data_IF_407604906949
#
_entry.id   IF_407604906949
#
_cell.length_a   1.000
_cell.length_b   1.000
_cell.length_c   1.000
_cell.angle_alpha   90.00
_cell.angle_beta   90.00
_cell.angle_gamma   90.00
#
_symmetry.space_group_name_H-M   'P 1'
#
loop_
_entity.id
_entity.type
_entity.pdbx_description
1 polymer ?
#
# COMPACT_ATOMS: atom_id res chain seq x y z
N UNK A 1 2.84 27.99 -4.71
CA UNK A 1 2.22 27.55 -5.75
C UNK A 1 1.26 27.30 -5.75
N UNK A 2 0.24 28.65 -6.47
CA UNK A 2 -1.00 28.17 -6.72
C UNK A 2 -1.22 27.15 -7.48
N UNK A 3 -2.17 25.75 -7.17
CA UNK A 3 -2.52 24.95 -7.99
C UNK A 3 -3.97 25.25 -8.38
N UNK A 4 -4.69 25.40 -9.47
CA UNK A 4 -5.71 25.26 -9.88
C UNK A 4 -5.91 24.33 -10.66
N UNK A 5 -7.30 23.84 -10.70
CA UNK A 5 -7.64 22.62 -11.94
C UNK A 5 -7.79 23.96 -12.98
N UNK A 6 -7.75 22.84 -14.03
CA UNK A 6 -8.21 22.92 -15.44
C UNK A 6 -9.74 23.07 -15.30
N UNK A 7 -10.27 23.49 -16.58
CA UNK A 7 -12.03 23.52 -16.61
C UNK A 7 -12.22 21.66 -16.66
N UNK A 8 -11.62 20.95 -17.50
CA UNK A 8 -11.38 19.70 -17.52
C UNK A 8 -11.08 18.47 -16.20
N UNK A 9 -10.37 19.32 -15.60
CA UNK A 9 -9.90 18.87 -13.84
C UNK A 9 -10.86 19.02 -13.22
N UNK A 10 -11.36 20.11 -13.40
CA UNK A 10 -12.82 20.53 -12.34
C UNK A 10 -13.70 19.85 -12.43
N UNK A 11 -14.49 19.74 -13.44
CA UNK A 11 -15.13 18.45 -13.94
C UNK A 11 -14.82 17.12 -13.70
N UNK A 12 -13.91 16.50 -13.90
CA UNK A 12 -13.46 15.51 -13.17
C UNK A 12 -12.97 15.17 -11.90
N UNK A 13 -12.97 16.32 -11.07
CA UNK A 13 -12.86 16.61 -9.40
C UNK A 13 -14.28 16.52 -9.11
N UNK A 14 -15.26 16.72 -9.96
CA UNK A 14 -16.56 16.96 -9.09
C UNK A 14 -17.30 15.48 -9.45
N UNK A 15 -16.92 14.81 -10.88
CA UNK A 15 -17.40 13.65 -11.15
C UNK A 15 -16.83 12.65 -9.84
N UNK A 16 -16.03 12.60 -9.60
CA UNK A 16 -14.64 11.51 -8.26
C UNK A 16 -15.65 11.86 -7.06
N UNK A 17 -15.86 13.13 -6.87
CA UNK A 17 -16.55 13.67 -5.36
C UNK A 17 -18.56 12.91 -5.65
N UNK A 18 -19.13 12.87 -6.95
CA UNK A 18 -20.21 12.07 -6.77
C UNK A 18 -20.42 10.66 -6.51
N UNK A 19 -19.20 10.14 -6.92
CA UNK A 19 -19.06 8.64 -6.95
C UNK A 19 -18.95 8.59 -5.62
N UNK A 20 -17.87 9.45 -5.10
CA UNK A 20 -17.37 9.21 -3.57
C UNK A 20 -18.98 9.21 -2.61
N UNK A 21 -19.53 10.24 -2.86
CA UNK A 21 -21.48 10.57 -2.03
C UNK A 21 -22.11 9.01 -2.18
N UNK A 22 -21.82 8.25 -3.26
CA UNK A 22 -22.41 7.07 -3.38
C UNK A 22 -21.62 6.25 -2.06
N UNK A 23 -20.98 6.25 -1.45
CA UNK A 23 -19.86 5.25 -0.78
C UNK A 23 -21.05 4.86 0.61
N UNK A 24 -21.15 3.89 0.96
CA UNK A 24 -21.71 2.95 2.33
C UNK A 24 -21.26 3.78 3.44
N UNK A 25 -23.06 3.86 4.25
CA UNK A 25 -22.41 4.75 5.44
C UNK A 25 -21.34 4.74 6.29
N UNK A 26 -21.28 3.00 6.41
CA UNK A 26 -19.98 2.74 7.16
C UNK A 26 -18.75 3.49 7.19
N UNK A 27 -18.53 3.39 5.45
CA UNK A 27 -17.20 3.61 5.40
C UNK A 27 -17.04 5.38 5.71
N UNK A 28 -18.00 5.95 5.74
CA UNK A 28 -18.18 7.69 5.47
C UNK A 28 -18.00 7.62 7.13
N UNK A 29 -18.38 7.11 7.85
CA UNK A 29 -17.96 7.33 9.30
C UNK A 29 -16.84 6.99 9.85
N UNK A 30 -16.19 6.48 8.85
CA UNK A 30 -14.38 5.54 9.04
C UNK A 30 -14.82 4.36 10.05
N UNK A 31 -15.76 3.83 10.10
CA UNK A 31 -15.82 2.20 10.25
C UNK A 31 -16.13 1.08 9.54
N UNK A 32 -15.65 1.34 8.04
CA UNK A 32 -15.19 -0.01 7.28
C UNK A 32 -13.60 -0.35 6.78
N UNK A 33 -13.50 -1.11 6.49
CA UNK A 33 -12.14 -1.73 6.09
C UNK A 33 -12.49 -2.39 5.27
N UNK A 34 -12.66 -2.62 3.46
CA UNK A 34 -12.85 -3.00 2.41
C UNK A 34 -11.69 -4.17 2.44
N UNK A 35 -11.17 -4.19 2.29
CA UNK A 35 -9.90 -5.44 2.67
C UNK A 35 -10.77 -6.51 3.57
N UNK A 36 -11.34 -6.21 4.72
CA UNK A 36 -11.44 -7.05 5.62
C UNK A 36 -13.09 -7.21 5.73
N UNK A 37 -13.56 -6.01 4.66
CA UNK A 37 -15.25 -6.79 4.92
C UNK A 37 -15.76 -6.97 3.79
N UNK A 38 -14.86 -7.66 2.63
CA UNK A 38 -15.39 -8.44 1.34
C UNK A 38 -15.45 -9.66 1.61
N UNK A 39 -14.96 -10.33 2.66
CA UNK A 39 -15.11 -11.55 3.53
C UNK A 39 -15.33 -11.93 4.54
N UNK A 40 -16.39 -10.86 5.41
CA UNK A 40 -16.50 -10.76 6.86
C UNK A 40 -17.37 -11.97 6.73
N UNK A 41 -17.96 -12.68 7.99
CA UNK A 41 -18.90 -12.77 8.62
C UNK A 41 -20.39 -12.37 8.54
N UNK A 42 -20.05 -11.16 8.62
CA UNK A 42 -20.84 -10.53 9.02
C UNK A 42 -21.89 -9.56 7.41
N UNK A 43 -22.77 -9.90 7.00
CA UNK A 43 -23.50 -10.07 5.55
C UNK A 43 -23.67 -8.34 5.48
N UNK A 44 -23.89 -7.68 6.56
CA UNK A 44 -24.41 -6.11 5.84
C UNK A 44 -22.39 -5.60 5.63
N UNK A 45 -21.31 -6.01 6.23
CA UNK A 45 -20.22 -5.54 5.79
C UNK A 45 -19.90 -6.11 4.22
N UNK A 46 -20.21 -7.13 3.72
CA UNK A 46 -19.57 -7.91 2.98
C UNK A 46 -20.65 -6.89 1.58
N UNK A 47 -21.98 -7.00 1.82
CA UNK A 47 -23.14 -5.84 1.38
C UNK A 47 -21.87 -4.42 0.89
N UNK A 48 -22.09 -4.01 2.14
CA UNK A 48 -21.11 -2.54 1.75
C UNK A 48 -19.90 -2.27 0.66
N UNK A 49 -19.02 -3.43 1.02
CA UNK A 49 -17.85 -3.87 0.30
C UNK A 49 -18.28 -4.27 -1.45
N UNK A 50 -19.33 -5.14 -1.33
CA UNK A 50 -20.12 -5.32 -2.89
C UNK A 50 -20.67 -4.18 -3.56
N UNK A 51 -21.43 -2.85 -2.51
CA UNK A 51 -21.95 -2.06 -3.23
C UNK A 51 -20.92 -0.65 -3.37
N UNK A 52 -19.73 -0.72 -2.71
CA UNK A 52 -18.83 0.41 -2.80
C UNK A 52 -17.73 -0.17 -4.39
N UNK A 53 -17.96 -1.43 -4.29
CA UNK A 53 -17.34 -1.81 -5.44
C UNK A 53 -17.73 -1.71 -6.52
N UNK A 54 -19.00 -2.12 -6.58
CA UNK A 54 -19.84 -1.65 -7.85
C UNK A 54 -19.81 -0.26 -8.49
N UNK A 55 -20.08 0.32 -7.35
CA UNK A 55 -19.91 1.92 -7.91
C UNK A 55 -18.39 2.48 -8.27
N UNK A 56 -17.45 2.20 -8.05
CA UNK A 56 -16.56 2.24 -8.72
C UNK A 56 -16.16 1.93 -10.38
N UNK A 57 -16.53 0.01 -10.02
CA UNK A 57 -16.82 -0.72 -11.29
C UNK A 57 -17.06 0.50 -12.44
N UNK A 58 -18.28 0.56 -12.38
CA UNK A 58 -18.89 1.90 -13.22
C UNK A 58 -18.42 2.39 -14.11
N UNK A 59 -17.58 3.01 -13.32
CA UNK A 59 -16.62 3.98 -14.10
C UNK A 59 -15.16 3.78 -13.99
N UNK A 60 -14.81 2.37 -14.13
CA UNK A 60 -13.88 1.62 -14.09
C UNK A 60 -12.48 1.94 -13.03
N UNK A 61 -13.15 2.59 -12.12
CA UNK A 61 -12.19 2.89 -11.02
C UNK A 61 -11.58 2.17 -10.01
N UNK A 62 -12.01 0.51 -9.93
CA UNK A 62 -11.59 -0.25 -9.32
C UNK A 62 -10.25 -0.38 -9.58
N UNK A 63 -9.62 -0.03 -10.92
CA UNK A 63 -7.95 -0.29 -11.26
C UNK A 63 -7.91 1.19 -12.05
N UNK A 64 -8.09 2.44 -11.65
CA UNK A 64 -7.77 3.45 -12.47
C UNK A 64 -6.84 3.73 -13.32
N UNK A 65 -5.74 3.06 -13.11
CA UNK A 65 -4.34 3.29 -13.88
C UNK A 65 -4.31 1.57 -15.06
N UNK A 66 -5.05 1.22 -14.89
CA UNK A 66 -5.60 0.08 -15.78
C UNK A 66 -5.27 0.74 -17.20
N UNK A 67 -5.31 0.18 -18.36
CA UNK A 67 -5.46 0.57 -19.79
C UNK A 67 -7.21 0.21 -19.48
N UNK A 68 -7.65 0.25 -20.87
CA UNK A 68 -9.04 0.17 -20.83
C UNK A 68 -9.48 -1.02 -20.89
N UNK A 69 -8.35 -1.52 -22.26
CA UNK A 69 -8.62 -3.02 -23.03
C UNK A 69 -8.49 -4.45 -21.70
N UNK A 70 -8.03 -3.85 -20.57
CA UNK A 70 -7.85 -4.61 -19.13
C UNK A 70 -8.96 -4.37 -18.19
N UNK A 71 -9.77 -3.74 -18.47
CA UNK A 71 -11.15 -3.39 -17.99
C UNK A 71 -10.99 -2.21 -16.74
N UNK A 72 -9.44 -1.07 -17.00
CA UNK A 72 -9.63 -0.25 -16.11
C UNK A 72 -10.10 1.00 -16.89
N UNK A 73 -9.72 2.45 -16.14
CA UNK A 73 -10.48 3.55 -16.98
C UNK A 73 -9.47 4.21 -17.45
N UNK A 74 -7.83 3.82 -17.52
CA UNK A 74 -6.68 4.24 -18.31
C UNK A 74 -6.50 5.83 -17.89
N UNK A 75 -7.22 6.01 -16.87
CA UNK A 75 -6.61 7.76 -16.39
C UNK A 75 -5.58 7.94 -16.66
N UNK A 76 -4.63 9.15 -16.80
CA UNK A 76 -3.73 10.02 -17.12
C UNK A 76 -3.42 10.55 -15.55
N UNK A 77 -1.64 10.06 -15.39
CA UNK A 77 -0.75 10.76 -14.07
C UNK A 77 -1.83 11.76 -13.40
N UNK A 78 -2.84 12.79 -13.95
CA UNK A 78 -3.06 13.74 -12.90
C UNK A 78 -4.50 13.72 -12.93
N UNK A 79 -5.34 12.69 -14.25
CA UNK A 79 -6.51 12.18 -13.29
C UNK A 79 -6.45 11.30 -12.06
N UNK A 80 -4.98 10.54 -12.20
CA UNK A 80 -5.08 9.54 -10.97
C UNK A 80 -4.68 10.31 -9.62
N UNK A 81 -3.72 11.28 -10.08
CA UNK A 81 -3.87 12.20 -8.76
C UNK A 81 -5.21 12.68 -8.04
N UNK A 82 -5.92 13.40 -9.00
CA UNK A 82 -6.57 13.83 -8.18
C UNK A 82 -7.37 12.85 -7.97
N UNK A 83 -7.86 11.90 -8.26
CA UNK A 83 -8.74 11.07 -8.23
C UNK A 83 -8.38 10.39 -6.36
N UNK A 84 -7.14 10.17 -6.37
CA UNK A 84 -6.83 9.57 -5.48
C UNK A 84 -6.19 10.88 -4.00
N UNK A 85 -6.17 12.10 -4.41
CA UNK A 85 -6.44 12.88 -3.69
C UNK A 85 -8.00 12.79 -3.28
N UNK A 86 -9.14 13.09 -3.75
CA UNK A 86 -10.81 12.81 -3.31
C UNK A 86 -10.72 11.54 -2.53
N UNK A 87 -10.18 10.53 -2.59
CA UNK A 87 -10.58 9.15 -2.02
C UNK A 87 -9.64 9.23 -0.86
N UNK A 88 -8.47 10.06 -0.61
CA UNK A 88 -7.85 10.31 0.62
C UNK A 88 -8.68 11.35 1.43
N UNK A 89 -9.19 12.42 1.16
CA UNK A 89 -9.69 13.51 1.75
C UNK A 89 -11.26 12.66 2.07
N UNK A 90 -12.19 11.98 1.11
CA UNK A 90 -13.20 11.38 2.02
C UNK A 90 -12.69 10.21 3.34
N UNK A 91 -11.61 9.59 3.07
CA UNK A 91 -10.92 8.48 3.73
C UNK A 91 -11.94 7.49 3.09
N UNK A 92 -12.45 7.49 1.86
CA UNK A 92 -12.62 6.46 1.28
C UNK A 92 -11.95 4.91 0.50
N UNK A 93 -12.06 4.01 1.31
CA UNK A 93 -11.15 2.33 1.16
C UNK A 93 -11.08 2.58 -0.44
N UNK A 94 -9.66 2.57 -0.88
CA UNK A 94 -9.53 1.79 -1.67
C UNK A 94 -10.00 0.34 -1.83
N UNK A 95 -9.82 -0.20 -3.12
CA UNK A 95 -10.54 -1.91 -3.56
C UNK A 95 -9.72 -1.76 -4.41
N UNK A 96 -9.71 -3.85 -4.40
CA UNK A 96 -9.10 -4.53 -5.32
C UNK A 96 -7.56 -4.91 -4.91
N UNK A 97 -6.81 -4.22 -3.28
CA UNK A 97 -5.62 -4.42 -2.59
C UNK A 97 -4.90 -4.51 -3.85
N UNK A 98 -3.60 -5.74 -3.47
CA UNK A 98 -2.46 -5.58 -3.61
C UNK A 98 -2.38 -6.65 -5.42
N UNK A 99 -3.77 -7.35 -5.78
CA UNK A 99 -4.10 -7.66 -7.00
C UNK A 99 -4.19 -6.38 -8.27
N UNK A 100 -4.90 -5.14 -7.67
CA UNK A 100 -5.07 -4.32 -8.83
C UNK A 100 -4.33 -3.53 -8.73
N UNK A 101 -3.20 -2.57 -7.54
CA UNK A 101 -2.24 -1.83 -7.17
C UNK A 101 -0.95 -2.95 -7.74
N UNK A 102 -0.63 -3.79 -7.42
CA UNK A 102 0.61 -4.55 -7.97
C UNK A 102 0.71 -5.72 -8.89
N UNK A 103 -0.17 -6.95 -8.59
CA UNK A 103 0.02 -7.89 -9.67
C UNK A 103 -0.68 -8.01 -10.75
N UNK A 104 -1.49 -7.04 -10.89
CA UNK A 104 -2.41 -6.52 -12.23
C UNK A 104 -1.58 -6.13 -13.50
N UNK A 105 -0.92 -4.59 -13.37
CA UNK A 105 0.27 -4.07 -13.76
C UNK A 105 1.14 -4.84 -13.98
N UNK A 106 1.77 -5.53 -13.43
CA UNK A 106 2.82 -6.87 -13.76
C UNK A 106 2.30 -7.76 -14.64
N UNK A 107 1.70 -8.05 -14.59
CA UNK A 107 0.48 -9.17 -15.68
C UNK A 107 0.47 -8.55 -16.52
N UNK A 108 0.30 -7.66 -16.98
CA UNK A 108 -0.30 -6.65 -18.51
C UNK A 108 0.96 -6.50 -18.98
N UNK A 109 2.39 -6.05 -18.06
CA UNK A 109 3.87 -6.33 -18.68
C UNK A 109 4.26 -7.06 -18.81
N UNK A 110 4.19 -8.17 -18.09
CA UNK A 110 5.01 -9.54 -18.01
C UNK A 110 3.95 -10.85 -18.36
N UNK A 111 3.28 -11.01 -18.24
CA UNK A 111 2.44 -12.18 -18.32
C UNK A 111 1.75 -12.27 -19.74
N UNK A 112 1.45 -13.79 -20.03
CA UNK A 112 1.20 -14.69 -21.22
C UNK A 112 -0.63 -14.04 -21.27
N UNK A 113 -0.52 -14.32 -22.51
CA UNK A 113 -2.36 -13.68 -22.54
C UNK A 113 -3.35 -14.83 -21.81
N UNK A 114 -2.98 -15.70 -21.72
CA UNK A 114 -3.62 -16.69 -20.74
C UNK A 114 -3.51 -16.46 -19.61
N UNK A 115 -2.86 -15.65 -19.07
CA UNK A 115 -2.55 -15.42 -17.65
C UNK A 115 -3.35 -14.24 -17.28
N UNK A 116 -2.94 -13.31 -18.57
CA UNK A 116 -4.17 -11.99 -18.07
C UNK A 116 -5.62 -12.40 -18.32
N UNK A 117 -5.79 -13.53 -19.36
CA UNK A 117 -7.25 -13.47 -19.26
C UNK A 117 -7.98 -14.42 -18.26
N UNK A 118 -7.36 -15.32 -17.37
CA UNK A 118 -7.56 -15.94 -16.33
C UNK A 118 -7.66 -14.99 -15.21
N UNK A 119 -6.36 -13.94 -14.88
CA UNK A 119 -6.28 -13.10 -13.98
C UNK A 119 -6.73 -12.06 -13.88
N UNK A 120 -7.25 -11.21 -14.34
CA UNK A 120 -7.24 -9.71 -14.39
C UNK A 120 -8.74 -9.42 -14.57
N UNK A 121 -9.59 -10.25 -14.91
CA UNK A 121 -11.34 -10.61 -14.55
C UNK A 121 -11.13 -10.82 -13.11
N UNK A 122 -10.63 -11.79 -12.91
CA UNK A 122 -11.05 -11.85 -11.52
C UNK A 122 -10.25 -11.07 -9.77
N UNK A 123 -9.26 -10.53 -10.68
CA UNK A 123 -8.86 -9.26 -9.90
C UNK A 123 -9.79 -8.11 -9.85
N UNK A 124 -10.08 -7.59 -10.66
CA UNK A 124 -10.99 -6.95 -11.00
C UNK A 124 -12.85 -6.87 -10.59
N UNK A 125 -13.26 -8.04 -10.53
CA UNK A 125 -14.38 -8.48 -9.50
C UNK A 125 -14.06 -8.33 -8.04
N UNK A 126 -12.84 -8.95 -7.79
CA UNK A 126 -12.74 -8.32 -5.84
C UNK A 126 -13.14 -10.12 -5.70
N UNK A 127 -13.37 -11.39 -6.62
CA UNK A 127 -13.24 -12.61 -6.90
C UNK A 127 -12.61 -13.45 -6.38
N UNK A 128 -10.64 -12.87 -6.38
CA UNK A 128 -9.89 -13.72 -5.78
C UNK A 128 -8.46 -12.65 -5.44
N UNK A 129 -8.60 -12.45 -4.28
CA UNK A 129 -7.13 -11.54 -3.03
C UNK A 129 -5.99 -12.34 -3.56
N UNK A 130 -5.10 -11.43 -3.61
CA UNK A 130 -3.83 -11.61 -3.74
C UNK A 130 -3.09 -11.30 -2.86
N UNK A 131 -1.61 -11.67 -2.06
CA UNK A 131 -0.91 -11.77 -1.72
C UNK A 131 0.46 -11.64 -2.02
N UNK A 132 1.43 -10.87 -1.73
CA UNK A 132 3.27 -10.30 -2.07
C UNK A 132 3.92 -11.42 -1.18
N UNK A 133 4.49 -12.27 -1.81
CA UNK A 133 5.52 -13.32 -0.89
C UNK A 133 6.94 -13.02 -0.83
N UNK A 134 7.93 -12.37 -0.81
CA UNK A 134 9.36 -11.55 -0.87
C UNK A 134 10.07 -11.88 -0.35
N UNK A 135 9.75 -10.93 0.86
CA UNK A 135 10.46 -10.99 2.39
C UNK A 135 11.04 -12.41 2.77
N UNK A 136 12.48 -12.68 3.48
CA UNK A 136 12.58 -13.58 4.09
C UNK A 136 13.04 -13.58 5.33
N UNK A 137 13.76 -13.97 6.41
CA UNK A 137 13.94 -13.65 7.82
C UNK A 137 15.39 -13.38 7.58
N UNK A 138 16.00 -13.86 6.26
CA UNK A 138 17.40 -13.41 6.38
C UNK A 138 17.15 -12.37 4.51
N UNK A 139 16.50 -12.05 4.21
CA UNK A 139 16.56 -11.17 3.55
C UNK A 139 15.30 -9.76 3.07
N UNK A 140 15.21 -9.05 3.44
CA UNK A 140 14.49 -7.51 3.34
C UNK A 140 14.91 -6.51 2.55
N UNK A 141 16.03 -5.74 3.05
CA UNK A 141 16.72 -4.83 2.08
C UNK A 141 17.41 -5.29 1.34
N UNK A 142 18.27 -6.57 1.23
CA UNK A 142 18.88 -7.55 0.18
C UNK A 142 18.00 -8.34 0.08
N UNK A 143 16.83 -7.94 -1.16
CA UNK A 143 15.52 -8.94 -1.57
C UNK A 143 16.54 -10.28 -2.20
N UNK A 144 17.20 -9.33 -2.87
CA UNK A 144 18.09 -10.37 -3.98
C UNK A 144 18.95 -11.31 -3.35
N UNK A 145 18.59 -11.39 -1.98
CA UNK A 145 20.10 -12.64 -1.28
C UNK A 145 18.83 -13.30 -1.06
N UNK A 146 17.49 -13.46 -1.42
CA UNK A 146 16.34 -15.22 -1.12
C UNK A 146 16.78 -16.35 -1.58
N UNK A 147 16.01 -16.84 -0.27
CA UNK A 147 16.80 -19.10 -0.20
C UNK A 147 15.75 -19.26 -0.70
N UNK A 148 14.25 -18.92 -0.65
CA UNK A 148 13.07 -19.63 -0.59
C UNK A 148 13.83 -20.62 -2.62
N UNK A 149 13.62 -21.80 -2.61
CA UNK A 149 13.74 -22.48 -3.81
C UNK A 149 12.27 -22.56 -4.54
N UNK A 150 13.03 -22.74 -5.91
CA UNK A 150 11.37 -23.62 -6.32
C UNK A 150 12.80 -24.30 -7.65
N UNK A 151 12.56 -25.75 -7.25
CA UNK A 151 13.42 -26.78 -8.59
C UNK A 151 12.12 -27.04 -9.27
N UNK A 152 12.50 -26.98 -11.09
CA UNK A 152 11.66 -27.62 -11.92
C UNK A 152 11.93 -29.14 -12.15
N UNK A 153 10.58 -29.49 -11.87
CA UNK A 153 10.48 -31.00 -12.09
C UNK A 153 9.30 -31.49 -12.52
N UNK A 154 9.72 -31.75 -14.08
CA UNK A 154 8.73 -31.55 -15.57
C UNK A 154 8.29 -30.53 -15.54
N UNK A 155 6.65 -30.44 -15.99
CA UNK A 155 5.84 -29.36 -16.07
C UNK A 155 5.74 -28.23 -14.72
N UNK A 156 6.49 -28.72 -13.68
CA UNK A 156 6.00 -28.25 -12.03
C UNK A 156 7.36 -27.96 -11.54
N UNK A 157 7.39 -26.71 -10.30
CA UNK A 157 8.34 -26.05 -9.88
C UNK A 157 7.84 -26.85 -8.40
N UNK A 158 9.04 -27.22 -7.46
CA UNK A 158 9.03 -27.80 -6.17
C UNK A 158 9.22 -26.66 -5.21
N UNK A 159 8.65 -26.06 -5.02
CA UNK A 159 9.08 -24.93 -3.52
C UNK A 159 9.38 -25.05 -2.39
N UNK A 160 10.68 -25.03 -1.70
CA UNK A 160 10.84 -24.96 -0.64
C UNK A 160 11.40 -23.76 0.15
N UNK A 161 10.56 -23.30 1.43
CA UNK A 161 11.35 -21.89 1.45
C UNK A 161 10.39 -21.29 3.10
N UNK A 162 10.70 -20.40 2.93
CA UNK A 162 9.74 -19.19 3.79
C UNK A 162 9.81 -17.89 3.47
N UNK A 163 8.29 -17.11 3.49
CA UNK A 163 8.16 -16.07 3.32
C UNK A 163 7.70 -15.11 5.07
N UNK A 164 8.45 -13.93 4.66
CA UNK A 164 7.89 -13.17 6.61
C UNK A 164 7.45 -11.96 5.59
N UNK A 165 6.54 -11.34 7.12
CA UNK A 165 5.83 -10.31 6.55
C UNK A 165 4.83 -9.80 5.28
N UNK A 166 3.83 -11.08 4.93
CA UNK A 166 3.59 -11.13 3.78
C UNK A 166 1.61 -10.90 4.68
N UNK A 167 1.70 -9.31 4.24
CA UNK A 167 0.62 -8.77 4.33
C UNK A 167 -0.74 -9.52 4.70
N UNK A 168 -2.03 -9.40 5.51
CA UNK A 168 -2.74 -10.20 5.48
C UNK A 168 -3.21 -11.66 4.45
N UNK A 169 -2.10 -12.59 4.22
CA UNK A 169 -1.77 -13.65 3.58
C UNK A 169 -2.86 -14.33 4.34
N UNK A 170 -3.40 -14.43 5.32
CA UNK A 170 -4.66 -15.07 6.17
C UNK A 170 -5.96 -15.06 5.37
N UNK A 171 -5.87 -13.90 4.63
CA UNK A 171 -6.88 -13.62 4.32
C UNK A 171 -6.87 -13.77 2.17
N UNK A 172 -5.98 -13.70 2.00
CA UNK A 172 -5.48 -14.64 0.51
C UNK A 172 -6.69 -15.60 -0.39
N UNK A 173 -6.71 -15.83 -1.14
CA UNK A 173 -6.85 -17.04 -2.11
C UNK A 173 -5.23 -17.06 -2.95
N UNK A 174 -4.57 -16.29 -3.37
CA UNK A 174 -3.71 -16.36 -4.13
C UNK A 174 -2.43 -15.51 -3.60
N UNK A 175 -0.96 -15.99 -3.77
CA UNK A 175 0.00 -15.49 -3.38
C UNK A 175 1.05 -15.16 -5.19
N UNK A 176 1.82 -13.92 -4.80
CA UNK A 176 2.64 -14.12 -5.83
C UNK A 176 4.23 -13.92 -5.15
N UNK A 177 4.84 -14.80 -5.58
CA UNK A 177 6.14 -14.93 -4.73
C UNK A 177 7.48 -14.50 -5.55
N UNK A 178 8.66 -14.28 -4.81
CA UNK A 178 9.95 -14.45 -5.58
C UNK A 178 10.87 -16.00 -4.86
N UNK A 179 10.96 -16.46 -5.89
CA UNK A 179 11.94 -18.04 -5.44
C UNK A 179 13.00 -17.98 -6.35
N UNK A 180 14.20 -18.76 -5.76
CA UNK A 180 15.59 -19.09 -6.21
C UNK A 180 15.33 -20.33 -7.07
N UNK A 181 15.58 -20.23 -8.77
CA UNK A 181 15.13 -21.41 -9.58
C UNK A 181 16.83 -21.21 -10.10
N UNK A 182 17.53 -20.82 -9.89
CA UNK A 182 19.06 -21.12 -10.29
C UNK A 182 19.72 -20.44 -9.00
N UNK A 183 20.66 -21.03 -8.12
CA UNK A 183 21.41 -20.80 -7.05
C UNK A 183 22.21 -20.29 -7.51
N UNK A 184 23.38 -20.86 -8.32
CA UNK A 184 24.69 -20.56 -9.25
C UNK A 184 24.65 -19.14 -10.03
N UNK A 185 23.32 -19.18 -10.14
CA UNK A 185 23.07 -17.76 -10.74
C UNK A 185 23.84 -16.42 -9.98
N UNK A 186 24.60 -15.05 -10.51
CA UNK A 186 24.26 -13.53 -9.85
C UNK A 186 23.32 -13.59 -9.24
N UNK A 187 23.55 -12.89 -7.89
CA UNK A 187 21.86 -12.02 -6.83
C UNK A 187 20.86 -11.70 -7.81
N UNK A 188 20.96 -11.26 -9.03
CA UNK A 188 19.50 -10.44 -9.54
C UNK A 188 19.11 -11.39 -10.54
N UNK A 189 19.76 -12.54 -11.35
CA UNK A 189 19.80 -13.69 -11.80
C UNK A 189 19.59 -14.41 -11.27
N UNK A 190 18.91 -15.57 -11.60
CA UNK A 190 18.60 -16.95 -11.09
C UNK A 190 17.08 -16.73 -9.82
N UNK A 191 16.36 -15.64 -10.04
CA UNK A 191 15.28 -15.57 -9.34
C UNK A 191 14.22 -15.66 -10.58
N UNK A 192 12.52 -16.39 -10.09
CA UNK A 192 11.16 -16.04 -10.91
C UNK A 192 10.18 -15.68 -10.15
N UNK A 193 9.20 -15.44 -10.81
CA UNK A 193 8.09 -14.60 -10.48
C UNK A 193 6.99 -15.99 -10.30
N UNK A 194 6.33 -16.66 -9.27
CA UNK A 194 5.37 -17.81 -9.59
C UNK A 194 4.37 -16.67 -9.05
N UNK A 195 3.16 -17.77 -9.42
CA UNK A 195 1.61 -17.40 -8.65
C UNK A 195 1.49 -18.70 -8.33
N UNK A 196 0.49 -18.63 -7.35
CA UNK A 196 0.12 -19.74 -6.56
C UNK A 196 -0.93 -20.01 -6.02
N UNK A 197 -2.07 -20.85 -5.81
CA UNK A 197 -3.05 -20.84 -4.87
C UNK A 197 -2.48 -21.11 -3.37
N UNK A 198 -3.31 -20.47 -2.65
CA UNK A 198 -2.55 -20.50 -1.41
C UNK A 198 -3.31 -21.77 -0.39
N UNK A 199 -4.02 -22.61 -1.24
CA UNK A 199 -4.65 -23.96 -0.74
C UNK A 199 -3.41 -24.93 -1.42
N UNK A 200 -2.82 -25.11 -1.96
CA UNK A 200 -1.79 -25.88 -2.72
C UNK A 200 -1.25 -26.76 -1.32
N UNK A 201 -1.02 -27.81 -1.34
CA UNK A 201 -0.55 -28.87 -0.15
C UNK A 201 0.86 -28.51 0.17
N UNK A 202 1.31 -28.44 1.34
CA UNK A 202 2.73 -27.65 1.69
C UNK A 202 2.63 -26.79 2.22
N UNK A 203 1.84 -25.22 1.90
CA UNK A 203 1.75 -24.15 2.12
C UNK A 203 0.66 -23.97 3.98
N UNK A 204 1.71 -22.98 4.88
CA UNK A 204 1.20 -23.21 5.81
C UNK A 204 1.29 -21.36 6.16
N UNK A 205 0.32 -20.98 6.65
CA UNK A 205 0.69 -19.36 6.80
C UNK A 205 0.34 -19.44 8.59
N UNK A 206 1.47 -18.73 8.90
CA UNK A 206 1.27 -18.34 10.26
C UNK A 206 1.15 -17.19 11.22
N UNK A 207 0.36 -16.70 12.18
CA UNK A 207 0.47 -15.17 12.37
C UNK A 207 1.01 -14.54 13.06
N UNK A 208 1.42 -13.54 12.67
CA UNK A 208 2.75 -12.46 13.00
C UNK A 208 1.41 -10.97 13.94
N UNK A 209 1.73 -11.24 15.32
CA UNK A 209 1.45 -10.38 16.14
C UNK A 209 2.18 -8.91 15.65
N UNK A 210 1.43 -7.84 15.36
CA UNK A 210 2.24 -6.82 15.94
C UNK A 210 2.50 -5.83 16.82
N UNK A 211 3.35 -4.80 17.14
CA UNK A 211 3.31 -4.80 18.19
C UNK A 211 2.02 -3.25 18.56
N UNK A 212 1.08 -3.20 17.54
CA UNK A 212 -0.25 -3.01 18.19
C UNK A 212 -1.26 -4.18 18.25
N UNK A 213 -1.18 -5.09 18.59
CA UNK A 213 -1.63 -6.36 19.05
C UNK A 213 -2.61 -6.68 17.70
N UNK A 214 -2.24 -6.13 16.66
CA UNK A 214 -2.80 -6.61 15.32
C UNK A 214 -2.42 -7.54 14.41
N UNK A 215 -3.02 -9.10 13.81
CA UNK A 215 -2.80 -9.56 12.91
C UNK A 215 -2.87 -9.11 11.80
N UNK A 216 -1.67 -8.57 11.06
CA UNK A 216 -1.70 -7.77 9.83
C UNK A 216 -0.79 -8.75 8.86
N UNK A 217 -0.02 -9.35 9.70
CA UNK A 217 1.57 -10.00 9.07
C UNK A 217 1.33 -11.12 9.49
N UNK A 218 1.99 -12.07 8.41
CA UNK A 218 2.56 -13.63 8.63
C UNK A 218 3.89 -13.75 8.28
N UNK A 219 4.28 -15.31 8.83
CA UNK A 219 5.13 -15.80 8.00
C UNK A 219 4.47 -16.83 7.03
N UNK A 220 4.97 -17.12 6.47
CA UNK A 220 4.40 -18.17 4.83
C UNK A 220 5.25 -19.10 4.61
N UNK A 221 5.50 -20.62 5.28
CA UNK A 221 6.03 -21.54 4.89
C UNK A 221 5.39 -22.63 3.44
N UNK A 222 6.60 -23.42 3.10
CA UNK A 222 6.52 -23.90 1.64
C UNK A 222 7.50 -25.44 1.72
N UNK A 223 6.33 -26.37 2.22
CA UNK A 223 7.15 -27.63 2.29
C UNK A 223 6.82 -28.69 1.05
N UNK A 224 7.44 -28.54 -0.12
CA UNK A 224 7.12 -29.03 -1.10
C UNK A 224 6.36 -29.28 -2.02
N UNK A 225 5.79 -27.93 -1.84
CA UNK A 225 4.68 -27.10 -2.55
C UNK A 225 5.01 -26.92 -3.94
N UNK A 226 3.83 -27.74 -5.03
CA UNK A 226 4.15 -28.23 -6.68
C UNK A 226 3.42 -26.88 -7.08
N UNK A 227 3.51 -26.32 -8.17
CA UNK A 227 2.97 -24.85 -8.96
C UNK A 227 3.40 -25.43 -10.05
N UNK A 228 2.26 -25.03 -10.77
CA UNK A 228 2.22 -25.62 -12.72
C UNK A 228 3.35 -24.63 -13.01
N UNK A 229 4.73 -25.02 -13.96
CA UNK A 229 5.42 -24.00 -14.91
C UNK A 229 4.99 -23.01 -15.59
N UNK A 230 3.41 -23.12 -16.03
CA UNK A 230 2.90 -22.07 -16.58
C UNK A 230 2.20 -20.97 -15.42
N UNK A 231 2.12 -21.11 -14.36
CA UNK A 231 1.93 -20.77 -13.27
C UNK A 231 3.39 -19.02 -12.93
N UNK A 232 4.25 -19.48 -13.69
CA UNK A 232 5.42 -18.47 -14.01
C UNK A 232 5.17 -16.98 -14.97
N UNK A 233 5.74 -15.87 -14.33
CA UNK A 233 5.21 -15.04 -14.86
C UNK A 233 6.49 -14.43 -15.42
N UNK A 234 6.98 -13.80 -16.46
CA UNK A 234 7.81 -13.64 -17.53
C UNK A 234 9.17 -15.02 -17.71
N UNK A 235 10.15 -14.71 -18.18
CA UNK A 235 11.04 -15.72 -18.65
C UNK A 235 11.51 -16.19 -17.00
N UNK A 236 11.87 -17.66 -17.32
CA UNK A 236 12.33 -18.38 -16.11
C UNK A 236 14.01 -17.49 -15.62
N UNK A 237 14.63 -17.08 -14.65
CA UNK A 237 15.71 -16.56 -13.94
C UNK A 237 15.75 -14.99 -14.37
N UNK A 238 14.01 -14.52 -14.86
CA UNK A 238 14.30 -13.33 -14.66
C UNK A 238 13.52 -12.40 -13.69
N UNK A 239 12.71 -13.20 -12.98
CA UNK A 239 11.53 -12.48 -12.13
C UNK A 239 11.73 -11.57 -10.99
N UNK A 240 13.47 -11.36 -10.95
CA UNK A 240 14.07 -10.10 -9.71
C UNK A 240 12.78 -9.02 -11.01
N UNK A 241 13.73 -8.66 -12.26
CA UNK A 241 13.07 -7.55 -13.17
C UNK A 241 11.17 -7.56 -13.47
N UNK A 242 10.80 -8.57 -13.42
CA UNK A 242 9.40 -8.35 -13.30
C UNK A 242 9.03 -8.01 -12.09
N UNK A 243 9.55 -8.88 -10.95
CA UNK A 243 8.79 -7.94 -9.74
C UNK A 243 9.48 -6.36 -9.19
N UNK A 244 10.30 -6.06 -9.81
CA UNK A 244 10.73 -4.66 -9.43
C UNK A 244 9.64 -3.30 -10.82
N UNK A 245 9.28 -4.13 -11.93
CA UNK A 245 8.16 -3.58 -12.72
C UNK A 245 6.69 -2.89 -11.19
N UNK A 246 6.60 -3.62 -10.43
CA UNK A 246 5.58 -3.33 -9.36
C UNK A 246 5.77 -2.28 -8.90
N UNK A 247 7.05 -1.88 -8.55
CA UNK A 247 7.56 -0.41 -7.74
C UNK A 247 7.06 0.82 -8.27
N UNK A 248 7.15 0.61 -10.02
CA UNK A 248 7.15 1.84 -10.89
C UNK A 248 5.84 2.47 -10.76
N UNK A 249 4.53 1.88 -10.76
CA UNK A 249 3.25 2.59 -11.13
C UNK A 249 2.62 3.64 -9.60
N UNK A 250 3.36 3.31 -8.68
CA UNK A 250 2.53 4.40 -7.45
C UNK A 250 3.60 5.42 -6.88
N UNK A 251 4.19 6.42 -7.52
CA UNK A 251 5.73 7.17 -6.85
C UNK A 251 5.21 8.50 -6.21
N UNK A 252 3.73 9.06 -6.36
CA UNK A 252 3.20 9.75 -6.37
C UNK A 252 3.55 10.77 -4.54
N UNK A 253 2.97 9.12 -3.56
CA UNK A 253 2.24 9.80 -2.32
C UNK A 253 1.34 10.33 -1.68
N UNK A 254 0.64 11.28 -2.87
CA UNK A 254 -0.59 11.79 -2.48
C UNK A 254 -1.34 11.46 -1.72
N UNK A 255 -2.42 9.94 -1.40
CA UNK A 255 -2.60 9.67 -0.51
C UNK A 255 -2.23 9.84 0.83
N UNK A 256 -1.09 9.58 0.94
CA UNK A 256 0.10 9.48 2.14
C UNK A 256 0.03 11.42 2.85
N UNK A 257 0.39 12.39 2.08
CA UNK A 257 -0.28 13.65 2.12
C UNK A 257 -0.80 14.07 2.77
N UNK A 258 -2.34 13.51 2.05
CA UNK A 258 -3.42 14.54 2.31
C UNK A 258 -4.31 13.25 3.44
N UNK A 259 -3.90 12.41 4.02
CA UNK A 259 -4.52 11.30 4.65
C UNK A 259 -3.63 11.73 5.97
N UNK A 260 -2.05 12.53 6.33
CA UNK A 260 -1.52 12.84 7.03
C UNK A 260 -2.08 14.14 7.36
N UNK A 261 -3.19 15.15 6.51
CA UNK A 261 -3.41 16.81 6.98
C UNK A 261 -4.82 16.01 7.26
N UNK A 262 -5.23 15.39 6.89
CA UNK A 262 -6.70 15.09 7.15
C UNK A 262 -6.58 15.03 9.10
N UNK A 263 -5.48 13.74 9.53
CA UNK A 263 -4.82 13.47 10.52
C UNK A 263 -4.74 14.81 11.48
N UNK A 264 -4.52 15.25 10.85
CA UNK A 264 -3.81 17.01 11.70
C UNK A 264 -5.02 18.17 12.19
N UNK A 265 -5.92 18.01 10.60
CA UNK A 265 -7.30 18.23 11.01
C UNK A 265 -8.32 18.10 11.96
N UNK A 266 -8.34 16.55 12.02
CA UNK A 266 -9.37 15.54 13.09
C UNK A 266 -8.55 16.17 14.39
N UNK A 267 -7.27 16.46 14.33
CA UNK A 267 -6.91 16.47 15.87
C UNK A 267 -7.16 17.97 16.59
N UNK A 268 -6.99 19.08 15.25
CA UNK A 268 -7.32 19.82 15.27
C UNK A 268 -8.59 20.39 16.16
N UNK A 269 -9.59 19.74 15.21
CA UNK A 269 -11.19 19.62 15.54
C UNK A 269 -11.34 19.05 16.65
N UNK A 270 -10.66 17.97 16.82
CA UNK A 270 -10.98 17.64 18.41
C UNK A 270 -10.64 18.51 19.44
N UNK A 271 -9.24 18.83 19.28
CA UNK A 271 -9.20 19.86 20.35
C UNK A 271 -9.71 21.26 20.67
N UNK A 272 -10.88 21.75 19.87
CA UNK A 272 -11.67 22.26 20.11
C UNK A 272 -12.76 22.22 21.03
N UNK A 273 -13.10 20.91 20.82
CA UNK A 273 -14.25 19.77 21.83
C UNK A 273 -13.60 20.74 23.33
N UNK A 274 -14.72 19.96 24.14
CA UNK A 274 -14.70 20.08 25.60
C UNK A 274 -13.87 19.23 26.24
N UNK A 275 -14.01 17.74 25.43
CA UNK A 275 -13.61 16.45 25.68
C UNK A 275 -12.06 16.69 25.53
N UNK A 276 -11.92 17.54 24.15
CA UNK A 276 -10.41 17.36 23.79
C UNK A 276 -9.29 18.47 24.60
N UNK A 277 -10.58 19.25 24.55
CA UNK A 277 -9.91 20.42 25.86
C UNK A 277 -9.31 19.76 27.09
N UNK A 278 -10.24 18.64 27.82
CA UNK A 278 -9.70 18.20 28.72
C UNK A 278 -8.79 17.41 29.27
N UNK A 279 -8.49 16.40 27.92
CA UNK A 279 -7.71 15.36 27.70
C UNK A 279 -6.16 15.77 27.09
N UNK A 280 -6.09 17.29 26.73
CA UNK A 280 -5.11 17.78 26.35
C UNK A 280 -3.87 18.18 26.95
N UNK A 281 -3.44 17.63 28.12
CA UNK A 281 -2.43 18.87 28.86
C UNK A 281 -1.24 19.16 28.39
N UNK A 282 -0.61 18.29 27.34
CA UNK A 282 0.51 18.72 26.64
C UNK A 282 0.50 18.94 25.40
N UNK A 283 -0.84 20.11 25.32
CA UNK A 283 -0.95 20.71 23.84
C UNK A 283 0.32 22.41 23.94
N UNK A 284 0.09 22.85 25.26
CA UNK A 284 0.42 24.30 25.05
C UNK A 284 2.32 23.97 24.59
N UNK A 285 2.88 22.98 25.32
CA UNK A 285 3.86 22.65 24.79
C UNK A 285 4.36 21.95 23.81
N UNK A 286 3.68 21.58 23.06
CA UNK A 286 3.21 20.69 21.50
C UNK A 286 2.79 21.33 20.71
N UNK A 287 2.57 22.85 20.74
CA UNK A 287 1.14 23.63 19.65
C UNK A 287 2.56 23.97 18.13
N UNK A 288 4.01 24.06 18.63
CA UNK A 288 4.34 24.43 17.63
C UNK A 288 4.94 23.07 16.62
N UNK A 289 5.16 22.19 17.19
CA UNK A 289 5.28 20.98 17.03
C UNK A 289 4.21 20.42 16.12
N UNK A 290 2.78 21.17 15.83
CA UNK A 290 1.71 20.85 15.70
C UNK A 290 1.93 21.71 14.04
N UNK A 291 2.11 22.58 14.57
CA UNK A 291 2.83 23.80 13.26
C UNK A 291 3.66 23.60 12.18
N UNK A 292 4.21 22.71 12.98
CA UNK A 292 5.45 22.31 12.12
C UNK A 292 5.28 20.72 11.09
N UNK A 293 4.00 20.31 11.64
CA UNK A 293 3.32 18.95 10.85
C UNK A 293 2.88 19.31 10.39
N UNK A 294 1.74 20.71 10.25
CA UNK A 294 1.32 21.05 8.58
C UNK A 294 2.20 21.85 7.80
N UNK A 295 3.08 22.14 8.21
CA UNK A 295 4.08 22.50 7.05
C UNK A 295 4.96 21.49 6.54
N UNK A 296 4.74 20.59 6.98
CA UNK A 296 5.26 19.45 6.24
C UNK A 296 4.64 18.32 5.54
N UNK A 297 3.13 18.57 5.91
CA UNK A 297 1.94 17.95 5.05
C UNK A 297 1.98 19.04 3.61
N UNK A 298 2.11 20.19 3.74
CA UNK A 298 2.44 21.24 2.68
C UNK A 298 3.46 20.82 1.89
N UNK A 299 4.51 20.82 2.38
CA UNK A 299 5.92 20.16 1.57
C UNK A 299 5.56 18.41 1.21
N UNK A 300 5.14 17.56 1.92
CA UNK A 300 5.23 16.64 1.35
C UNK A 300 3.89 16.51 -0.12
N UNK A 301 3.00 17.84 -0.04
CA UNK A 301 1.72 17.74 -1.16
C UNK A 301 2.82 18.33 -2.43
N UNK A 302 3.56 19.03 -1.94
CA UNK A 302 4.33 19.64 -3.04
C UNK A 302 5.27 18.63 -3.52
N UNK A 303 5.74 18.27 -3.64
CA UNK A 303 6.49 16.47 -3.67
C UNK A 303 5.56 15.75 -4.19
N UNK A 304 4.65 15.70 -3.91
CA UNK A 304 3.88 14.94 -4.88
C UNK A 304 2.95 15.24 -5.80
N UNK A 305 3.10 16.56 -5.60
CA UNK A 305 2.98 17.73 -7.23
C UNK A 305 3.87 17.26 -8.19
N UNK A 306 4.83 17.79 -7.58
CA UNK A 306 6.01 17.49 -8.54
C UNK A 306 6.38 16.21 -9.13
N UNK A 307 5.92 14.98 -8.66
CA UNK A 307 6.44 13.46 -9.38
C UNK A 307 5.16 13.64 -10.37
N UNK A 308 4.13 14.18 -10.20
CA UNK A 308 2.81 13.84 -10.93
C UNK A 308 3.23 14.76 -11.96
N UNK A 309 3.72 16.23 -11.83
CA UNK A 309 3.88 16.76 -13.20
C UNK A 309 5.49 16.39 -13.97
N UNK A 310 6.21 15.55 -13.51
CA UNK A 310 7.09 14.49 -14.38
C UNK A 310 6.34 13.40 -14.83
N UNK A 311 5.74 13.16 -14.30
CA UNK A 311 4.95 11.70 -14.97
C UNK A 311 3.97 12.33 -15.97
N UNK A 312 3.17 13.48 -15.70
CA UNK A 312 2.31 14.12 -17.12
C UNK A 312 3.09 14.30 -18.23
N UNK A 313 4.50 14.66 -18.33
CA UNK A 313 5.70 14.71 -18.74
C UNK A 313 5.96 13.69 -19.85
N UNK A 314 5.64 12.71 -19.35
CA UNK A 314 6.53 11.45 -20.00
C UNK A 314 7.88 10.98 -19.36
N UNK A 315 7.87 11.97 -17.89
CA UNK A 315 9.41 11.36 -16.98
C UNK A 315 9.17 10.61 -16.15
N UNK A 316 10.44 9.76 -16.05
CA UNK A 316 10.24 8.60 -15.06
C UNK A 316 10.95 9.53 -13.60
N UNK A 317 10.03 9.76 -12.62
CA UNK A 317 10.72 10.33 -11.42
C UNK A 317 11.73 8.82 -10.82
N UNK A 318 12.77 9.25 -10.16
CA UNK A 318 13.85 8.01 -9.77
C UNK A 318 14.02 8.34 -8.00
N UNK A 319 15.28 9.40 -8.35
CA UNK A 319 15.22 9.87 -6.71
C UNK A 319 14.23 10.42 -6.08
N UNK A 320 13.52 11.57 -6.82
CA UNK A 320 12.10 12.05 -6.49
C UNK A 320 11.14 11.20 -5.67
N UNK A 321 11.07 10.14 -6.18
CA UNK A 321 10.08 8.90 -5.80
C UNK A 321 10.58 8.60 -4.09
N UNK A 322 12.33 8.28 -4.48
CA UNK A 322 12.55 8.07 -2.71
C UNK A 322 12.63 9.08 -1.96
N UNK A 323 12.73 10.24 -2.33
CA UNK A 323 12.75 11.35 -1.30
C UNK A 323 11.01 12.07 -1.15
N UNK A 324 10.18 11.52 -1.40
CA UNK A 324 8.76 11.74 -1.05
C UNK A 324 8.27 10.42 -0.15
N UNK A 325 9.08 9.16 -0.71
CA UNK A 325 8.31 7.83 0.31
C UNK A 325 9.22 8.58 1.73
N UNK A 326 10.74 8.67 1.32
CA UNK A 326 11.19 9.49 2.68
C UNK A 326 10.93 9.90 3.45
N UNK A 327 10.37 11.13 2.61
CA UNK A 327 9.82 11.99 3.83
C UNK A 327 8.58 12.00 4.29
N UNK A 328 7.59 10.98 3.86
CA UNK A 328 6.17 11.08 4.37
C UNK A 328 6.41 10.07 5.31
N UNK A 329 7.02 8.61 5.20
CA UNK A 329 7.11 7.72 6.40
C UNK A 329 7.70 8.21 7.61
N UNK A 330 9.12 9.34 7.25
CA UNK A 330 9.19 9.75 9.14
C UNK A 330 8.12 10.97 9.37
N UNK A 331 7.93 11.84 8.32
CA UNK A 331 6.62 12.22 8.56
C UNK A 331 5.31 12.02 9.38
N UNK A 332 4.98 10.85 9.35
CA UNK A 332 4.10 10.01 9.57
C UNK A 332 4.26 9.73 11.02
N UNK A 333 5.72 9.29 11.47
CA UNK A 333 5.77 8.88 12.51
C UNK A 333 5.99 10.20 13.74
N UNK A 334 6.43 11.53 12.77
CA UNK A 334 6.58 12.44 13.64
C UNK A 334 5.09 12.86 14.00
N UNK A 335 3.79 13.11 12.96
CA UNK A 335 2.95 13.35 13.25
C UNK A 335 1.95 12.65 14.54
N UNK A 336 2.29 11.44 14.43
CA UNK A 336 1.72 10.24 15.46
C UNK A 336 2.53 10.28 16.77
N UNK A 337 3.44 10.95 17.11
CA UNK A 337 3.95 11.31 18.45
C UNK A 337 4.13 12.58 18.52
N UNK A 338 3.90 13.49 17.71
CA UNK A 338 3.71 14.85 18.35
C UNK A 338 2.00 15.04 18.80
N UNK A 339 0.99 13.75 18.23
CA UNK A 339 0.08 13.64 18.69
C UNK A 339 -0.22 12.85 20.26
N UNK A 340 0.62 11.89 20.27
CA UNK A 340 0.73 11.05 21.57
C UNK A 340 1.34 11.87 22.87
N UNK A 341 2.29 13.45 22.41
CA UNK A 341 2.35 13.74 23.13
C UNK A 341 2.20 14.87 23.50
N UNK A 342 0.76 15.52 22.88
CA UNK A 342 -0.43 16.59 23.02
C UNK A 342 -1.11 15.57 23.95
N UNK A 343 -1.49 14.77 23.95
CA UNK A 343 -2.54 13.94 24.80
C UNK A 343 -1.84 13.56 26.05
N UNK A 344 -0.69 13.44 26.46
CA UNK A 344 0.24 13.19 27.73
C UNK A 344 -0.39 11.86 28.17
N UNK A 345 -0.69 11.89 29.09
CA UNK A 345 -1.00 10.29 29.56
C UNK A 345 -2.29 9.45 28.47
N UNK A 346 -3.20 10.17 28.59
CA UNK A 346 -4.44 10.08 27.79
C UNK A 346 -3.95 9.40 26.62
N UNK A 347 -2.35 9.73 25.69
CA UNK A 347 -2.31 9.21 24.31
C UNK A 347 -1.69 7.84 24.99
N UNK A 348 -1.15 7.04 26.08
CA UNK A 348 -0.97 5.62 25.88
C UNK A 348 -2.12 4.86 26.18
N UNK A 349 -3.14 5.48 26.05
CA UNK A 349 -4.69 4.41 26.03
C UNK A 349 -4.90 3.95 24.73
N UNK A 350 -4.55 2.72 24.48
CA UNK A 350 -4.51 2.13 23.22
C UNK A 350 -5.64 1.46 22.99
N UNK A 351 -6.95 0.68 23.79
CA UNK A 351 -7.50 0.37 23.70
C UNK A 351 -9.10 1.34 22.99
N UNK A 352 -9.15 1.26 21.89
CA UNK A 352 -10.30 2.20 21.28
C UNK A 352 -11.64 2.17 21.98
N UNK A 353 -12.05 1.45 22.87
CA UNK A 353 -13.44 0.94 23.16
C UNK A 353 -13.25 2.02 24.79
N UNK A 354 -12.09 2.46 25.28
CA UNK A 354 -11.48 2.77 26.52
C UNK A 354 -11.97 4.65 26.17
N UNK A 355 -13.50 4.98 27.25
CA UNK A 355 -14.18 6.22 26.78
C UNK A 355 -13.25 7.55 26.98
N UNK A 356 -12.01 7.19 27.54
CA UNK A 356 -11.23 8.31 27.88
C UNK A 356 -10.24 8.04 26.82
N UNK A 357 -9.90 7.28 25.99
CA UNK A 357 -8.85 7.30 24.77
C UNK A 357 -9.45 8.44 23.82
N UNK A 358 -8.53 9.59 23.67
CA UNK A 358 -8.50 10.62 22.66
C UNK A 358 -8.45 10.32 21.46
N UNK A 359 -9.54 10.96 20.80
CA UNK A 359 -9.78 9.76 19.53
C UNK A 359 -9.83 8.77 18.95
N UNK A 360 -10.76 8.25 19.85
CA UNK A 360 -10.46 6.78 19.85
C UNK A 360 -9.27 6.06 19.50
N UNK A 361 -8.10 6.03 20.34
CA UNK A 361 -6.64 5.93 20.17
C UNK A 361 -6.18 6.28 19.09
N UNK A 362 -6.77 6.76 18.10
CA UNK A 362 -6.23 6.96 16.35
C UNK A 362 -4.96 6.82 16.52
N UNK A 363 -4.52 8.46 17.27
CA UNK A 363 -2.90 8.75 17.48
C UNK A 363 -1.76 7.69 17.47
N UNK A 364 -2.48 6.82 19.14
CA UNK A 364 -1.55 5.81 19.84
C UNK A 364 -1.41 4.73 18.63
N UNK A 365 -2.78 4.25 17.98
CA UNK A 365 -2.22 3.08 17.06
C UNK A 365 -1.05 3.62 16.15
N UNK A 366 -1.41 4.61 15.22
CA UNK A 366 -0.46 5.05 14.28
C UNK A 366 0.80 5.49 14.88
N UNK A 367 1.07 5.82 16.32
CA UNK A 367 2.50 5.29 16.68
C UNK A 367 2.83 4.11 16.59
N UNK A 368 2.43 2.82 16.96
CA UNK A 368 2.63 2.03 17.10
C UNK A 368 3.16 1.23 16.00
N UNK A 369 2.14 1.81 14.58
CA UNK A 369 1.81 1.02 13.07
C UNK A 369 2.92 1.57 12.46
N UNK A 370 2.88 3.01 12.35
CA UNK A 370 3.72 4.03 11.70
C UNK A 370 5.71 3.50 11.67
N UNK A 371 6.23 2.85 12.39
CA UNK A 371 7.30 2.42 12.68
C UNK A 371 7.42 1.76 11.27
N UNK A 372 6.58 0.95 10.59
CA UNK A 372 6.94 -0.02 9.99
C UNK A 372 6.97 0.38 8.51
N UNK A 373 6.28 1.38 8.44
CA UNK A 373 6.32 2.47 7.46
C UNK A 373 7.52 3.48 6.85
N UNK A 374 8.62 3.46 7.94
CA UNK A 374 10.11 3.51 7.55
C UNK A 374 11.03 2.44 7.35
N UNK A 375 10.72 1.31 7.29
CA UNK A 375 11.13 0.45 7.33
C UNK A 375 10.32 -0.61 6.07
N UNK A 376 9.23 -1.09 5.70
CA UNK A 376 8.58 -1.48 4.88
C UNK A 376 9.11 -0.85 3.31
N UNK A 377 8.99 -1.78 1.76
CA UNK A 377 9.28 -0.06 0.78
C UNK A 377 10.79 -0.13 0.52
N UNK A 378 11.70 -0.63 1.16
CA UNK A 378 12.98 -0.08 1.38
C UNK A 378 12.74 1.03 2.08
N UNK A 379 14.02 0.99 2.69
CA UNK A 379 14.22 1.61 4.55
C UNK A 379 14.72 2.59 4.34
N UNK A 380 14.33 3.60 5.43
CA UNK A 380 15.02 5.42 5.21
C UNK A 380 15.91 4.81 4.50
N UNK A 381 17.03 4.40 5.13
CA UNK A 381 18.54 4.22 4.51
C UNK A 381 18.77 3.82 3.24
N UNK A 382 18.02 2.56 2.90
CA UNK A 382 17.80 2.41 1.27
C UNK A 382 17.72 3.81 0.65
N UNK A 383 16.23 4.29 1.07
CA UNK A 383 16.02 5.61 0.49
C UNK A 383 16.96 6.92 0.26
N UNK A 384 17.45 6.76 1.34
CA UNK A 384 19.25 7.97 1.58
C UNK A 384 19.81 7.18 0.48
N UNK A 385 20.31 6.20 0.38
CA UNK A 385 20.99 5.34 -0.37
C UNK A 385 20.74 5.79 -2.07
N UNK A 386 19.39 5.87 -2.43
CA UNK A 386 18.82 6.06 -3.64
C UNK A 386 19.61 7.13 -3.88
N UNK A 387 18.89 8.24 -2.97
CA UNK A 387 19.09 9.85 -2.94
C UNK A 387 20.21 10.17 -3.44
N UNK A 388 21.40 9.48 -2.62
CA UNK A 388 22.57 10.16 -2.34
C UNK A 388 23.60 9.58 -4.00
N UNK A 389 23.25 8.48 -4.46
CA UNK A 389 23.50 8.06 -5.88
C UNK A 389 23.05 8.29 -6.65
N UNK A 390 22.00 8.35 -7.30
CA UNK A 390 21.30 8.51 -7.86
C UNK A 390 20.57 10.32 -8.44
N UNK A 391 20.65 10.59 -7.04
CA UNK A 391 20.07 12.00 -6.94
C UNK A 391 20.76 13.35 -6.92
N UNK A 392 21.96 12.72 -6.42
CA UNK A 392 23.12 13.91 -5.94
C UNK A 392 24.74 13.39 -6.54
N UNK A 393 24.49 11.93 -7.17
CA UNK A 393 25.85 11.56 -8.22
C UNK A 393 26.88 11.17 -7.46
N UNK A 394 26.44 10.71 -5.97
CA UNK A 394 27.54 10.18 -5.17
C UNK A 394 28.33 8.86 -5.33
N UNK A 395 29.43 8.93 -5.24
CA UNK A 395 29.64 6.86 -5.46
C UNK A 395 28.91 6.14 -4.53
N UNK A 396 28.72 4.80 -4.99
CA UNK A 396 28.54 3.55 -3.71
C UNK A 396 29.81 3.61 -2.63
N UNK A 397 29.44 3.42 -1.71
CA UNK A 397 30.33 3.11 -0.57
C UNK A 397 30.47 1.29 -0.58
#
# INVERSE_FOLDING_TARGET
MDWSDSPEQATFRTKVQSVIDQMPARYKTGGGDWERDRNNEDASRQNDAKEWTAALAREGWVAPHWPKEYGGAGLSPMEQFIFKMEMARADAPSVGGQGVSQLGPTLIVHGTEEQKAEHLPKILSGEVDWRQGYSEPGAGSDLASLQTRAIRDGDEYVINGQKIWTSLAHLADWLYVLARTDPDAPKHRGISFLLMDKHTPGISIRPLIDMSGRHHFNETFFEDVRVPANNRVGEENRGWYVGMTLLDFERSNITGAVSSRRTLDDLRAYLQTEDGKGRAPGYAQNRLNVADRYIETDVMFNFSFRIISMQDRGLIPNYEASVSKLFNSEMSQKIALTGTRVFGLYGQIHDTSDGRAPMKSKLTNQYLTSVSSTIAAGTSEIQRNIIATRGLGLPRG
#
